data_IF_394600816848
#
_entry.id   IF_394600816848
#
_cell.length_a   1.000
_cell.length_b   1.000
_cell.length_c   1.000
_cell.angle_alpha   90.00
_cell.angle_beta   90.00
_cell.angle_gamma   90.00
#
_symmetry.space_group_name_H-M   'P 1'
#
loop_
_entity.id
_entity.type
_entity.pdbx_description
1 polymer ?
#
# COMPACT_ATOMS: atom_id res chain seq x y z
N UNK A 1 5.82 -56.79 -0.18
CA UNK A 1 7.12 -56.26 0.22
C UNK A 1 7.63 -55.17 0.21
N UNK A 2 7.72 -54.22 0.93
CA UNK A 2 8.21 -53.11 1.51
C UNK A 2 8.95 -52.47 0.62
N UNK A 3 8.66 -50.95 1.05
CA UNK A 3 9.36 -49.73 1.99
C UNK A 3 10.20 -49.13 1.07
N UNK A 4 9.91 -48.27 0.57
CA UNK A 4 10.51 -46.48 0.59
C UNK A 4 12.03 -46.15 0.45
N UNK A 5 12.19 -44.75 0.08
CA UNK A 5 12.77 -43.93 0.72
C UNK A 5 13.27 -43.07 -0.47
N UNK A 6 12.42 -41.69 -1.26
CA UNK A 6 12.88 -40.59 -0.50
C UNK A 6 14.06 -40.16 -0.34
N UNK A 7 14.82 -39.36 -1.01
CA UNK A 7 15.64 -38.16 -0.50
C UNK A 7 15.59 -36.72 -1.32
N UNK A 8 15.01 -35.70 -0.38
CA UNK A 8 15.04 -34.62 -0.90
C UNK A 8 16.40 -33.87 -0.54
N UNK A 9 16.86 -33.04 -1.80
CA UNK A 9 18.03 -31.98 -1.30
C UNK A 9 17.79 -30.68 -0.29
N UNK A 10 17.89 -31.06 0.46
CA UNK A 10 17.43 -29.98 1.36
C UNK A 10 19.20 -29.86 1.34
N UNK A 11 19.46 -28.10 0.58
CA UNK A 11 20.45 -27.41 1.06
C UNK A 11 20.31 -26.64 2.59
N UNK A 12 20.99 -27.00 3.89
CA UNK A 12 20.99 -26.44 4.70
C UNK A 12 22.26 -25.52 4.67
N UNK A 13 21.74 -24.32 4.55
CA UNK A 13 22.37 -23.26 4.96
C UNK A 13 23.17 -22.60 6.19
N UNK A 14 24.46 -23.31 6.71
CA UNK A 14 25.53 -22.82 7.45
C UNK A 14 26.23 -22.10 7.54
N UNK A 15 26.21 -20.84 7.85
CA UNK A 15 27.36 -19.86 8.19
C UNK A 15 28.88 -20.47 8.74
N UNK A 16 29.43 -20.31 7.98
CA UNK A 16 31.32 -20.85 8.16
C UNK A 16 31.34 -19.60 9.33
N UNK A 17 32.41 -19.95 10.87
CA UNK A 17 32.59 -19.25 11.66
C UNK A 17 34.10 -18.82 11.00
N UNK A 18 34.12 -17.72 10.49
CA UNK A 18 35.25 -17.35 10.64
C UNK A 18 36.12 -16.26 12.40
N UNK A 19 37.27 -16.50 12.55
CA UNK A 19 38.17 -16.65 12.77
C UNK A 19 38.69 -15.11 13.35
N UNK A 20 38.43 -14.74 14.57
CA UNK A 20 38.92 -13.46 15.32
C UNK A 20 40.23 -13.18 14.86
N UNK A 21 40.69 -11.89 14.51
CA UNK A 21 41.96 -11.09 14.65
C UNK A 21 41.67 -10.03 15.56
N UNK A 22 42.66 -9.83 15.96
CA UNK A 22 42.48 -8.78 17.13
C UNK A 22 43.24 -7.36 16.64
N UNK A 23 42.89 -6.47 17.32
CA UNK A 23 43.14 -5.07 17.30
C UNK A 23 43.55 -3.94 15.99
N UNK A 24 43.05 -2.69 16.06
CA UNK A 24 43.49 -1.78 15.86
C UNK A 24 42.39 -0.66 16.18
N UNK A 25 43.12 0.35 16.64
CA UNK A 25 42.18 1.31 17.52
C UNK A 25 42.09 2.54 16.17
N UNK A 26 40.44 2.69 15.44
CA UNK A 26 40.22 3.75 15.09
C UNK A 26 39.02 4.05 15.44
N UNK A 27 38.66 5.33 15.68
CA UNK A 27 37.54 5.95 16.71
C UNK A 27 35.95 5.43 15.73
N UNK A 28 34.98 5.13 15.73
CA UNK A 28 34.24 5.38 15.76
C UNK A 28 33.27 6.58 15.66
N UNK A 29 33.29 6.78 14.91
CA UNK A 29 32.42 7.99 14.50
C UNK A 29 30.50 7.60 14.14
N UNK A 30 29.97 7.84 14.73
CA UNK A 30 28.87 7.43 14.67
C UNK A 30 28.24 8.49 13.52
N UNK A 31 27.63 7.96 12.24
CA UNK A 31 26.60 9.28 11.32
C UNK A 31 25.86 9.60 12.36
N UNK A 32 25.43 10.60 11.90
CA UNK A 32 24.55 11.57 12.76
C UNK A 32 23.39 11.07 11.41
N UNK A 33 22.02 10.47 12.40
CA UNK A 33 20.91 10.11 12.03
C UNK A 33 20.43 10.97 11.19
N UNK A 34 20.53 11.56 10.32
CA UNK A 34 19.45 12.46 9.04
C UNK A 34 18.01 12.42 9.42
N UNK A 35 17.48 13.38 10.40
CA UNK A 35 16.21 13.43 10.23
C UNK A 35 15.54 13.67 8.90
N UNK A 36 14.52 12.44 9.18
CA UNK A 36 14.08 12.06 7.60
C UNK A 36 12.77 13.08 7.93
N UNK A 37 12.92 14.73 7.12
CA UNK A 37 11.69 15.70 7.37
C UNK A 37 10.62 14.68 6.72
N UNK A 38 9.72 14.13 7.12
CA UNK A 38 8.27 13.86 6.54
C UNK A 38 7.40 15.30 6.45
N UNK A 39 7.17 15.47 5.34
CA UNK A 39 6.22 16.71 4.74
C UNK A 39 4.72 15.77 5.28
N UNK A 40 3.90 17.10 6.07
CA UNK A 40 2.80 16.14 6.58
C UNK A 40 1.69 16.64 5.15
N UNK A 41 1.30 15.72 4.45
CA UNK A 41 0.52 15.60 3.71
C UNK A 41 -0.76 15.74 4.36
N UNK A 42 -1.48 17.00 3.86
CA UNK A 42 -2.84 17.40 4.15
C UNK A 42 -3.37 16.97 3.21
N UNK A 43 -4.47 15.96 3.80
CA UNK A 43 -5.35 14.74 2.78
C UNK A 43 -6.68 15.99 3.16
N UNK A 44 -6.98 16.48 1.79
CA UNK A 44 -8.19 17.16 1.74
C UNK A 44 -9.12 15.85 0.86
N UNK A 45 -10.40 15.44 2.11
CA UNK A 45 -11.55 14.98 1.64
C UNK A 45 -12.13 15.45 1.20
N UNK A 46 -12.43 15.37 -0.24
CA UNK A 46 -13.69 16.18 -1.15
C UNK A 46 -15.01 14.97 -1.21
N UNK A 47 -15.68 14.76 -0.49
CA UNK A 47 -16.87 13.95 -1.26
C UNK A 47 -17.17 13.90 -2.59
N UNK A 48 -16.55 13.10 -3.26
CA UNK A 48 -16.80 12.51 -4.67
C UNK A 48 -17.95 12.83 -5.14
N UNK A 49 -18.21 13.61 -6.24
CA UNK A 49 -19.39 13.39 -7.43
C UNK A 49 -19.26 11.90 -7.23
N UNK A 50 -20.29 11.11 -7.68
CA UNK A 50 -21.33 10.38 -7.87
C UNK A 50 -20.07 9.72 -9.34
N UNK A 51 -19.43 9.89 -9.23
CA UNK A 51 -19.09 9.02 -10.88
C UNK A 51 -19.01 8.09 -10.61
N UNK A 52 -19.65 6.96 -10.66
CA UNK A 52 -20.18 5.47 -10.15
C UNK A 52 -18.21 4.70 -11.61
N UNK A 53 -17.20 4.18 -10.72
CA UNK A 53 -16.47 3.74 -10.86
C UNK A 53 -16.62 1.89 -10.40
N UNK A 54 -15.79 1.40 -11.18
CA UNK A 54 -16.26 -0.32 -10.56
C UNK A 54 -15.70 -0.13 -8.80
N UNK A 55 -14.99 0.63 -8.55
CA UNK A 55 -13.35 0.45 -7.17
C UNK A 55 -14.63 1.20 -5.79
N UNK A 56 -15.81 1.39 -6.27
CA UNK A 56 -16.35 2.09 -5.75
C UNK A 56 -17.60 1.44 -4.57
N UNK A 57 -17.63 0.48 -4.92
CA UNK A 57 -17.92 -1.12 -3.71
C UNK A 57 -17.19 -1.60 -2.91
N UNK A 58 -15.71 -1.48 -3.05
CA UNK A 58 -14.74 -2.07 -2.50
C UNK A 58 -14.61 -0.51 -1.36
N UNK A 59 -14.86 0.88 -1.32
CA UNK A 59 -14.16 2.47 -0.78
C UNK A 59 -13.07 2.28 -1.01
N UNK A 60 -12.95 2.15 -2.64
CA UNK A 60 -11.24 1.95 -2.71
C UNK A 60 -11.14 3.38 -3.17
N UNK A 61 -10.02 4.28 -2.08
CA UNK A 61 -10.10 5.55 -2.25
C UNK A 61 -9.38 6.62 -3.60
N UNK A 62 -8.78 5.79 -3.93
CA UNK A 62 -7.93 6.23 -6.05
C UNK A 62 -8.67 4.79 -6.92
N UNK A 63 -8.85 5.86 -8.12
CA UNK A 63 -8.97 5.10 -9.03
C UNK A 63 -7.83 5.07 -9.98
N UNK A 64 -7.28 3.60 -10.27
CA UNK A 64 -6.16 3.36 -11.38
C UNK A 64 -6.28 3.97 -12.71
N UNK A 65 -5.20 4.73 -12.83
CA UNK A 65 -4.55 5.31 -13.99
C UNK A 65 -4.08 5.10 -15.14
N UNK A 66 -3.95 3.42 -15.45
CA UNK A 66 -3.20 2.66 -16.16
C UNK A 66 -4.56 1.80 -16.84
N UNK A 67 -4.41 1.29 -17.91
CA UNK A 67 -5.36 0.01 -18.35
C UNK A 67 -5.27 -1.38 -17.49
N UNK A 68 -3.56 -1.50 -16.56
CA UNK A 68 -3.36 -2.88 -16.06
C UNK A 68 -4.33 -2.88 -14.34
N UNK A 69 -4.34 -1.25 -13.99
CA UNK A 69 -5.04 -1.16 -13.20
C UNK A 69 -6.15 -1.10 -13.09
N UNK A 70 -7.07 -0.48 -14.13
CA UNK A 70 -8.45 -0.74 -14.82
C UNK A 70 -8.68 -2.33 -14.98
N UNK A 71 -7.99 -3.29 -15.16
CA UNK A 71 -8.02 -4.34 -15.64
C UNK A 71 -8.56 -5.35 -14.17
N UNK A 72 -7.25 -5.43 -13.29
CA UNK A 72 -6.95 -5.88 -12.02
C UNK A 72 -8.93 -5.23 -11.43
N UNK A 73 -9.21 -4.05 -11.15
CA UNK A 73 -9.84 -3.71 -10.78
C UNK A 73 -11.39 -4.50 -10.93
N UNK A 74 -11.44 -4.85 -12.00
CA UNK A 74 -12.60 -5.53 -12.80
C UNK A 74 -12.79 -6.75 -12.63
N UNK A 75 -10.85 -7.67 -12.43
CA UNK A 75 -10.48 -8.99 -12.22
C UNK A 75 -11.00 -9.25 -10.39
N UNK A 76 -10.47 -8.06 -9.57
CA UNK A 76 -10.71 -8.02 -8.23
C UNK A 76 -12.43 -8.67 -7.98
N UNK A 77 -13.31 -7.66 -8.73
CA UNK A 77 -14.47 -7.25 -8.38
C UNK A 77 -15.07 -9.65 -8.53
N UNK A 78 -14.94 -9.66 -9.97
CA UNK A 78 -15.50 -10.48 -10.78
C UNK A 78 -14.67 -12.13 -10.05
N UNK A 79 -13.54 -12.33 -10.19
CA UNK A 79 -12.81 -13.11 -10.02
C UNK A 79 -11.34 -13.36 -9.68
N UNK A 80 -11.87 -13.37 -8.31
CA UNK A 80 -10.74 -12.61 -6.94
C UNK A 80 -9.79 -13.52 -7.03
N UNK A 81 -10.22 -15.22 -7.12
CA UNK A 81 -8.90 -16.11 -6.99
C UNK A 81 -7.82 -16.44 -8.27
N UNK A 82 -8.35 -15.37 -9.57
CA UNK A 82 -7.07 -15.43 -10.33
C UNK A 82 -6.66 -14.22 -10.09
N UNK A 83 -6.78 -13.35 -9.35
CA UNK A 83 -6.16 -11.72 -9.10
C UNK A 83 -4.47 -11.82 -8.99
N UNK A 84 -3.92 -12.73 -8.01
CA UNK A 84 -2.76 -13.04 -8.18
C UNK A 84 -1.81 -13.33 -9.29
N UNK A 85 -2.29 -14.15 -9.90
CA UNK A 85 -1.75 -14.98 -11.23
C UNK A 85 -1.73 -13.71 -12.20
N UNK A 86 -3.05 -12.95 -12.17
CA UNK A 86 -3.01 -11.97 -13.54
C UNK A 86 -2.52 -10.58 -12.91
N UNK A 87 -2.10 -10.02 -11.43
CA UNK A 87 -1.45 -9.07 -11.52
C UNK A 87 0.52 -9.64 -11.52
N UNK A 88 1.41 -10.94 -11.06
CA UNK A 88 2.08 -11.19 -11.58
C UNK A 88 2.37 -11.40 -13.16
N UNK A 89 1.11 -12.08 -13.86
CA UNK A 89 1.51 -11.43 -15.36
C UNK A 89 1.41 -10.10 -15.87
N UNK A 90 0.52 -9.37 -15.39
CA UNK A 90 0.78 -8.05 -16.02
C UNK A 90 2.26 -7.35 -15.34
N UNK A 91 2.78 -7.42 -14.10
CA UNK A 91 4.05 -7.50 -13.96
C UNK A 91 5.41 -8.06 -14.64
N UNK A 92 4.91 -9.08 -15.05
CA UNK A 92 6.31 -10.11 -16.04
C UNK A 92 6.02 -8.99 -17.37
N UNK A 93 4.88 -8.58 -17.78
CA UNK A 93 4.96 -8.00 -19.20
C UNK A 93 5.31 -7.26 -19.50
N UNK A 94 5.28 -5.85 -18.26
CA UNK A 94 5.75 -4.76 -18.17
C UNK A 94 7.41 -4.61 -17.62
N UNK A 95 7.55 -5.32 -17.34
CA UNK A 95 9.13 -6.03 -17.72
C UNK A 95 9.60 -6.71 -19.17
N UNK A 96 8.89 -7.33 -19.50
CA UNK A 96 9.41 -7.58 -20.93
C UNK A 96 9.50 -6.92 -21.63
N UNK A 97 8.01 -6.24 -22.16
CA UNK A 97 8.35 -4.17 -22.74
C UNK A 97 9.39 -3.41 -22.26
N UNK A 98 9.39 -3.26 -20.94
CA UNK A 98 10.60 -2.07 -20.93
C UNK A 98 11.88 -2.58 -21.25
N UNK A 99 12.46 -3.55 -20.95
CA UNK A 99 13.41 -4.93 -21.46
C UNK A 99 13.71 -4.48 -22.69
N UNK A 100 12.45 -5.18 -23.62
CA UNK A 100 12.90 -5.01 -24.97
C UNK A 100 12.70 -3.42 -25.83
N UNK A 101 12.32 -2.26 -24.83
CA UNK A 101 12.24 -1.22 -25.58
C UNK A 101 13.65 -0.51 -25.20
N UNK A 102 14.21 -1.25 -24.17
CA UNK A 102 16.01 0.04 -23.42
C UNK A 102 17.17 -1.21 -24.79
N UNK A 103 16.47 -2.73 -24.90
CA UNK A 103 17.16 -3.18 -26.00
C UNK A 103 17.45 -2.41 -26.99
N UNK A 104 16.10 -2.34 -27.75
CA UNK A 104 15.98 -2.18 -29.06
C UNK A 104 16.59 -0.21 -29.13
N UNK A 105 16.31 0.01 -28.13
CA UNK A 105 17.41 1.60 -28.05
C UNK A 105 18.35 1.36 -28.30
N UNK A 106 19.25 0.58 -27.48
CA UNK A 106 20.70 0.41 -27.52
C UNK A 106 21.52 -0.10 -28.85
N UNK A 107 20.50 -1.10 -29.22
CA UNK A 107 20.91 -1.38 -30.58
C UNK A 107 20.71 -0.53 -31.72
N UNK A 108 19.70 0.29 -31.33
CA UNK A 108 19.89 1.41 -32.83
C UNK A 108 20.69 2.41 -32.19
N UNK A 109 21.51 2.20 -31.51
CA UNK A 109 22.13 3.61 -31.01
C UNK A 109 23.51 3.48 -32.82
N UNK A 110 23.64 4.76 -33.36
CA UNK A 110 24.20 5.19 -34.45
C UNK A 110 23.41 4.73 -35.85
N UNK A 111 22.01 4.53 -35.86
CA UNK A 111 21.41 4.45 -36.65
C UNK A 111 20.72 5.61 -36.86
N UNK A 112 19.90 6.43 -38.04
CA UNK A 112 18.50 7.98 -37.81
C UNK A 112 17.26 7.30 -36.60
N UNK A 113 17.19 5.73 -36.95
CA UNK A 113 16.07 5.67 -35.79
C UNK A 113 16.65 5.72 -34.45
N UNK A 114 17.54 6.21 -34.01
CA UNK A 114 18.74 6.19 -32.05
C UNK A 114 17.26 6.99 -31.52
N UNK A 115 16.54 8.40 -31.99
CA UNK A 115 16.14 9.33 -31.63
C UNK A 115 14.82 8.41 -31.17
N UNK A 116 14.52 7.86 -32.18
CA UNK A 116 12.70 7.90 -32.33
C UNK A 116 12.76 6.56 -31.14
N UNK A 117 13.89 5.34 -31.14
CA UNK A 117 13.97 4.45 -30.04
C UNK A 117 14.38 4.80 -28.48
N UNK A 118 14.82 5.80 -28.55
CA UNK A 118 15.32 6.56 -27.42
C UNK A 118 14.23 7.43 -26.58
N UNK A 119 13.45 7.69 -27.72
CA UNK A 119 11.68 7.75 -26.90
C UNK A 119 10.75 7.09 -26.85
N UNK A 120 10.82 6.20 -27.43
CA UNK A 120 9.82 5.05 -26.91
C UNK A 120 10.30 4.53 -25.70
N UNK A 121 11.76 4.64 -25.36
CA UNK A 121 12.07 3.59 -24.14
C UNK A 121 11.62 4.80 -22.82
N UNK A 122 12.19 6.11 -23.05
CA UNK A 122 11.87 6.89 -22.23
C UNK A 122 10.30 6.89 -21.72
N UNK A 123 9.58 6.94 -22.85
CA UNK A 123 8.04 6.67 -22.93
C UNK A 123 7.23 5.58 -21.92
N UNK A 124 8.06 4.41 -22.37
CA UNK A 124 7.48 2.72 -21.87
C UNK A 124 8.51 2.85 -19.96
N UNK A 125 9.21 3.60 -19.74
CA UNK A 125 9.70 3.44 -18.33
C UNK A 125 8.80 4.78 -17.50
N UNK A 126 8.43 5.90 -18.15
CA UNK A 126 7.50 6.43 -17.28
C UNK A 126 5.82 6.13 -17.03
N UNK A 127 5.41 4.83 -18.17
CA UNK A 127 4.79 4.37 -18.12
C UNK A 127 4.49 3.00 -17.59
N UNK A 128 5.26 2.19 -17.36
CA UNK A 128 5.58 1.17 -16.64
C UNK A 128 5.77 1.86 -15.04
N UNK A 129 6.53 2.79 -14.86
CA UNK A 129 6.39 3.19 -13.50
C UNK A 129 5.02 3.78 -12.56
N UNK A 130 4.02 4.11 -13.95
CA UNK A 130 2.83 4.37 -13.24
C UNK A 130 2.06 3.14 -13.23
N UNK A 131 1.89 2.04 -14.19
CA UNK A 131 1.43 1.11 -14.11
C UNK A 131 1.75 0.28 -12.74
N UNK A 132 2.91 0.12 -12.64
CA UNK A 132 3.72 -0.58 -11.64
C UNK A 132 2.79 -0.37 -9.73
N UNK A 133 3.04 1.56 -10.19
CA UNK A 133 2.02 1.61 -8.90
C UNK A 133 0.92 1.79 -9.09
N UNK A 134 -0.18 1.53 -10.00
CA UNK A 134 -1.15 1.19 -9.85
C UNK A 134 -1.45 -0.16 -9.36
N UNK A 135 -0.77 -1.59 -9.93
CA UNK A 135 -0.42 -2.83 -9.41
C UNK A 135 -0.14 -3.08 -8.28
N UNK A 136 0.51 -1.95 -7.54
CA UNK A 136 0.79 -2.28 -6.44
C UNK A 136 -0.80 -1.85 -5.65
N UNK A 137 -1.29 -0.94 -6.11
CA UNK A 137 -2.40 -0.42 -5.06
C UNK A 137 -3.20 -1.36 -5.32
N UNK A 138 -3.81 -1.58 -6.67
CA UNK A 138 -4.55 -2.97 -6.59
C UNK A 138 -3.95 -4.33 -5.94
N UNK A 139 -2.93 -4.88 -5.25
CA UNK A 139 -2.39 -5.70 -4.62
C UNK A 139 -2.94 -5.55 -3.56
N UNK A 140 -2.79 -3.93 -2.73
CA UNK A 140 -3.11 -3.82 -1.47
C UNK A 140 -4.67 -3.91 -1.41
N UNK A 141 -5.51 -3.10 -2.18
CA UNK A 141 -6.50 -3.19 -2.33
C UNK A 141 -7.41 -4.77 -2.07
N UNK A 142 -6.56 -5.95 -3.05
CA UNK A 142 -6.58 -7.13 -2.68
C UNK A 142 -6.14 -7.71 -1.22
N UNK A 143 -5.48 -7.63 -0.62
CA UNK A 143 -4.68 -7.42 0.61
C UNK A 143 -6.45 -7.69 1.81
N UNK A 144 -6.33 -6.20 1.61
CA UNK A 144 -7.51 -5.80 2.54
C UNK A 144 -8.84 -6.23 2.21
N UNK A 145 -9.15 -6.39 0.89
CA UNK A 145 -10.56 -7.40 0.50
C UNK A 145 -10.72 -8.85 1.06
N UNK A 146 -9.40 -9.37 1.52
CA UNK A 146 -9.08 -10.94 1.92
C UNK A 146 -9.69 -10.58 3.63
N UNK A 147 -9.49 -10.03 4.50
CA UNK A 147 -9.20 -9.60 5.45
C UNK A 147 -10.66 -9.05 6.08
N UNK A 148 -11.81 -8.76 4.89
CA UNK A 148 -12.96 -7.81 5.09
C UNK A 148 -12.99 -6.71 5.25
N UNK A 149 -11.59 -5.71 5.26
CA UNK A 149 -11.48 -4.54 6.14
C UNK A 149 -11.64 -3.40 4.67
N UNK A 150 -11.99 -2.62 5.00
CA UNK A 150 -12.36 -1.54 3.78
C UNK A 150 -11.36 -0.76 3.71
N UNK A 151 -10.56 -0.58 3.25
CA UNK A 151 -9.34 0.55 3.04
C UNK A 151 -9.61 2.10 3.50
N UNK A 152 -10.59 2.55 3.48
CA UNK A 152 -11.22 3.65 3.54
C UNK A 152 -12.89 3.51 3.93
N UNK A 153 -12.88 3.96 5.31
CA UNK A 153 -13.97 3.71 6.33
C UNK A 153 -14.97 4.92 5.70
N UNK A 154 -16.46 4.35 5.49
CA UNK A 154 -17.12 5.39 5.31
C UNK A 154 -16.80 6.74 6.22
N UNK A 155 -17.13 7.72 5.76
CA UNK A 155 -17.07 8.69 6.51
C UNK A 155 -18.76 9.23 6.88
N UNK A 156 -19.99 8.54 6.46
CA UNK A 156 -20.97 8.72 6.69
C UNK A 156 -21.25 8.32 8.04
N UNK A 157 -20.42 7.26 8.31
CA UNK A 157 -20.48 6.32 9.81
C UNK A 157 -19.59 6.86 10.49
N UNK A 158 -18.82 7.82 10.50
CA UNK A 158 -17.77 8.92 11.09
C UNK A 158 -18.09 10.50 11.63
N UNK A 159 -19.44 10.63 10.96
CA UNK A 159 -19.75 12.14 10.85
C UNK A 159 -20.56 12.37 12.04
N UNK A 160 -20.28 12.42 13.43
CA UNK A 160 -21.07 12.37 14.53
C UNK A 160 -20.96 14.50 14.84
N UNK A 161 -22.58 14.69 14.72
CA UNK A 161 -22.19 16.23 15.43
C UNK A 161 -21.65 17.63 14.47
N UNK A 162 -21.29 16.77 13.23
CA UNK A 162 -20.89 17.92 11.78
C UNK A 162 -19.37 18.12 12.24
N UNK A 163 -19.16 16.82 12.80
CA UNK A 163 -17.45 16.57 12.76
C UNK A 163 -17.17 15.18 12.66
N UNK A 164 -15.87 15.09 12.11
CA UNK A 164 -15.14 13.58 11.26
C UNK A 164 -14.65 13.12 13.01
N UNK A 165 -15.18 12.06 13.45
CA UNK A 165 -14.83 12.12 14.76
C UNK A 165 -14.14 10.33 14.58
N UNK A 166 -13.04 9.96 13.83
CA UNK A 166 -11.73 8.77 13.68
C UNK A 166 -12.02 7.88 14.36
N UNK A 167 -12.21 8.86 15.89
CA UNK A 167 -12.23 7.32 16.72
C UNK A 167 -13.87 7.06 17.15
N UNK A 168 -14.32 6.05 17.03
CA UNK A 168 -15.81 5.78 17.54
C UNK A 168 -15.69 6.01 18.82
N UNK A 169 -17.06 6.98 19.32
CA UNK A 169 -17.10 7.66 20.76
C UNK A 169 -17.53 6.11 21.71
N UNK A 170 -16.65 5.67 22.57
CA UNK A 170 -16.93 5.02 23.58
C UNK A 170 -17.91 5.46 24.44
N UNK A 171 -18.11 6.33 24.43
CA UNK A 171 -19.06 7.27 25.39
C UNK A 171 -20.29 6.36 25.73
N UNK A 172 -21.37 5.62 24.87
CA UNK A 172 -21.80 4.83 25.22
C UNK A 172 -21.36 3.64 26.29
N UNK A 173 -20.26 2.97 25.85
CA UNK A 173 -19.39 2.00 26.76
C UNK A 173 -19.14 2.63 27.81
N UNK A 174 -18.54 3.81 28.17
CA UNK A 174 -18.26 4.49 29.27
C UNK A 174 -19.58 4.60 30.18
N UNK A 175 -20.75 5.38 29.42
CA UNK A 175 -22.00 5.06 30.00
C UNK A 175 -22.44 4.17 30.53
N UNK A 176 -22.28 3.18 30.10
CA UNK A 176 -22.44 1.29 30.18
C UNK A 176 -21.90 0.71 31.50
N UNK A 177 -20.53 1.30 31.59
CA UNK A 177 -19.56 1.05 32.75
C UNK A 177 -19.61 2.11 33.97
N UNK A 178 -19.87 3.22 33.75
CA UNK A 178 -20.81 3.94 35.20
C UNK A 178 -22.00 4.34 36.03
N UNK A 179 -22.41 4.07 36.63
CA UNK A 179 -23.67 4.27 37.58
C UNK A 179 -24.34 5.43 37.26
N UNK A 180 -25.49 5.56 36.86
CA UNK A 180 -26.38 6.69 36.20
C UNK A 180 -25.97 7.96 37.28
N UNK A 181 -25.66 8.25 38.56
CA UNK A 181 -25.37 8.74 39.70
C UNK A 181 -23.80 9.53 39.20
N UNK A 182 -23.17 8.89 38.64
CA UNK A 182 -21.64 9.15 38.31
C UNK A 182 -21.65 10.16 37.32
N UNK A 183 -22.52 9.87 36.32
CA UNK A 183 -22.59 11.02 34.78
C UNK A 183 -23.46 12.16 35.35
N UNK A 184 -24.03 11.72 36.47
CA UNK A 184 -25.26 13.41 37.01
C UNK A 184 -24.04 14.22 37.52
N UNK A 185 -23.22 13.50 38.24
CA UNK A 185 -22.24 14.55 39.15
C UNK A 185 -21.01 15.13 38.51
N UNK A 186 -20.55 14.48 37.16
CA UNK A 186 -19.75 15.07 36.27
C UNK A 186 -20.15 16.21 35.57
N UNK A 187 -21.77 15.81 35.13
CA UNK A 187 -22.77 17.32 34.57
C UNK A 187 -22.53 18.62 34.83
N UNK A 188 -23.07 17.89 36.52
CA UNK A 188 -23.26 19.15 37.29
C UNK A 188 -21.89 20.32 37.50
N UNK A 189 -20.67 18.96 37.51
CA UNK A 189 -19.51 20.06 38.08
C UNK A 189 -18.86 20.52 36.39
N UNK A 190 -19.59 20.18 35.86
CA UNK A 190 -19.01 20.46 34.33
C UNK A 190 -19.11 21.70 33.46
N UNK A 191 -21.21 22.00 34.55
CA UNK A 191 -21.82 22.93 34.38
C UNK A 191 -21.52 24.31 35.06
N UNK A 192 -20.77 24.20 36.44
CA UNK A 192 -20.11 25.16 37.20
C UNK A 192 -18.90 25.24 37.04
N UNK A 193 -17.95 24.72 36.13
CA UNK A 193 -16.52 25.57 35.71
C UNK A 193 -17.01 26.21 34.19
N UNK A 194 -18.14 26.73 34.03
CA UNK A 194 -18.40 27.58 32.76
C UNK A 194 -18.95 29.05 33.16
N UNK A 195 -19.29 28.94 34.32
CA UNK A 195 -19.92 30.20 35.45
C UNK A 195 -18.59 31.16 35.73
N UNK A 196 -17.62 31.30 35.97
CA UNK A 196 -16.55 31.92 36.62
C UNK A 196 -15.57 32.25 35.55
#
# INVERSE_FOLDING_TARGET
MDSYLSNQAALSFLPTRSRRQRGDRSGFVLPAMRKVQYRPMVMVARAGQNSYWPGSSLNAPLKPRTSQGRFLIRLLLNKRHLFHYAAADELRLLADNREAALARMSLSSGSDEASLHRRIAQLMERYCKTAVQDIMYMLILYKYSEIGVSLAPKLSRCIHNGRLETWPKKDRELESIHSCDALELIKEHSVLSKAG
#
